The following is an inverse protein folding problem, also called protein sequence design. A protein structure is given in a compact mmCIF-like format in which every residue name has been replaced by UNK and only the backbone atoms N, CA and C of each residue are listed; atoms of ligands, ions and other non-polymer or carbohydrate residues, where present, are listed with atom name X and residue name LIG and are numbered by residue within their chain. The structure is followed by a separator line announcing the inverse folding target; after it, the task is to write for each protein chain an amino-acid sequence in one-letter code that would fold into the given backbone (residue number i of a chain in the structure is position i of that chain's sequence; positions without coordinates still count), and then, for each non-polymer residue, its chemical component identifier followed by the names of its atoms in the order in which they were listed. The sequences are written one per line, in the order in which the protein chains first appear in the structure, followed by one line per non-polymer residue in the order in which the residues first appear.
data_IF_083159709211
#
_entry.id   IF_083159709211
#
_cell.length_a   1.000
_cell.length_b   1.000
_cell.length_c   1.000
_cell.angle_alpha   90.00
_cell.angle_beta   90.00
_cell.angle_gamma   90.00
#
_symmetry.space_group_name_H-M   'P 1'
#
loop_
_entity.id
_entity.type
_entity.pdbx_description
1 polymer ?
#
# COMPACT_ATOMS: atom_id res chain seq x y z
N UNK A 1 -10.68 7.01 20.45
CA UNK A 1 -11.13 5.74 19.72
C UNK A 1 -12.52 5.76 20.50
N UNK A 2 -13.53 5.25 19.85
CA UNK A 2 -14.94 4.63 19.89
C UNK A 2 -15.53 3.83 18.79
N UNK A 3 -15.85 2.86 19.86
CA UNK A 3 -16.77 1.85 18.90
C UNK A 3 -18.04 2.21 17.96
N UNK A 4 -18.32 2.27 17.18
CA UNK A 4 -20.04 2.56 16.57
C UNK A 4 -20.12 1.50 15.86
N UNK A 5 -21.04 1.07 15.38
CA UNK A 5 -22.17 0.25 14.55
C UNK A 5 -22.42 0.47 13.61
N UNK A 6 -22.13 0.12 12.30
CA UNK A 6 -22.45 0.39 10.88
C UNK A 6 -22.90 -1.55 10.31
N UNK A 7 -23.54 -1.68 9.14
CA UNK A 7 -23.67 -2.71 8.56
C UNK A 7 -23.94 -4.12 9.55
N UNK A 8 -24.37 -3.77 10.21
CA UNK A 8 -24.42 -5.12 11.48
C UNK A 8 -23.62 -5.24 12.28
N UNK A 9 -22.32 -4.49 11.86
CA UNK A 9 -20.88 -5.10 12.49
C UNK A 9 -20.80 -3.90 13.32
N UNK A 10 -19.57 -4.08 14.61
CA UNK A 10 -19.07 -3.16 15.41
C UNK A 10 -17.69 -2.84 14.84
N UNK A 11 -17.40 -1.63 14.36
CA UNK A 11 -15.75 -0.94 14.19
C UNK A 11 -15.17 0.11 14.76
N UNK A 12 -14.24 0.10 15.19
CA UNK A 12 -13.17 0.71 15.90
C UNK A 12 -13.05 2.24 15.01
N UNK A 13 -13.03 3.50 15.15
CA UNK A 13 -13.15 4.61 14.72
C UNK A 13 -11.93 5.69 15.67
N UNK A 14 -11.56 6.54 15.51
CA UNK A 14 -10.78 7.55 16.46
C UNK A 14 -9.51 6.78 16.99
N UNK A 15 -9.03 6.04 16.20
CA UNK A 15 -7.67 5.32 16.24
C UNK A 15 -6.40 5.70 15.91
N UNK A 16 -5.41 5.76 16.76
CA UNK A 16 -3.98 6.22 16.89
C UNK A 16 -2.88 5.81 15.68
N UNK A 17 -2.85 6.34 14.97
CA UNK A 17 -2.09 5.47 13.21
C UNK A 17 -0.88 5.92 13.80
N UNK A 18 0.08 5.03 13.12
CA UNK A 18 1.58 5.18 13.01
C UNK A 18 1.74 5.01 11.51
N UNK A 19 2.20 5.41 10.85
CA UNK A 19 2.58 4.57 9.37
C UNK A 19 4.08 4.84 8.94
N UNK A 20 4.83 3.82 8.55
CA UNK A 20 6.15 3.62 8.37
C UNK A 20 6.62 2.96 7.02
N UNK A 21 7.57 3.40 6.20
CA UNK A 21 8.48 2.66 4.92
C UNK A 21 9.39 2.00 5.50
N UNK A 22 10.32 2.75 7.01
CA UNK A 22 11.51 0.92 6.90
C UNK A 22 11.03 0.47 8.34
N UNK A 23 11.60 -0.43 8.33
CA UNK A 23 11.36 -2.22 9.69
C UNK A 23 11.95 -1.53 10.91
N UNK A 24 13.20 -0.54 10.74
CA UNK A 24 13.48 -0.56 11.88
C UNK A 24 12.38 0.58 12.71
N UNK A 25 12.39 1.87 12.59
CA UNK A 25 11.24 3.03 12.85
C UNK A 25 10.40 2.19 13.74
N UNK A 26 9.84 0.79 12.83
CA UNK A 26 8.53 0.02 13.01
C UNK A 26 8.98 -0.56 14.69
N UNK A 27 10.15 -0.74 14.73
CA UNK A 27 10.57 -1.50 16.03
C UNK A 27 10.80 -0.97 17.40
N UNK A 28 11.08 0.57 16.99
CA UNK A 28 11.64 1.22 18.27
C UNK A 28 10.22 1.93 18.60
N UNK A 29 9.31 2.07 17.83
CA UNK A 29 7.87 2.39 17.96
C UNK A 29 7.29 1.32 18.58
N UNK A 30 7.02 0.01 18.26
CA UNK A 30 6.86 -1.05 19.51
C UNK A 30 7.49 -1.12 20.42
N UNK A 31 8.98 -0.39 20.80
CA UNK A 31 9.24 -0.43 22.40
C UNK A 31 8.78 0.08 23.30
N UNK A 32 8.44 1.41 22.41
CA UNK A 32 7.77 2.52 23.05
C UNK A 32 6.32 1.84 23.76
N UNK A 33 5.89 1.63 22.49
CA UNK A 33 4.39 0.91 23.32
C UNK A 33 4.09 0.08 24.13
N UNK A 34 5.15 -1.11 24.06
CA UNK A 34 5.25 -1.68 25.01
C UNK A 34 5.66 -1.30 26.48
N UNK A 35 6.67 -0.78 26.81
CA UNK A 35 6.74 0.35 27.80
C UNK A 35 5.46 1.25 28.59
N UNK A 36 4.25 1.50 27.29
CA UNK A 36 3.13 2.07 27.77
C UNK A 36 2.18 1.34 28.15
N UNK A 37 2.24 -0.30 27.72
CA UNK A 37 1.40 -1.90 28.05
C UNK A 37 -0.03 -0.91 27.32
N UNK A 38 0.19 -0.06 26.07
CA UNK A 38 -0.38 0.07 25.17
C UNK A 38 -1.32 -1.37 24.67
N UNK A 39 -2.70 -1.34 23.59
CA UNK A 39 -2.47 -2.80 22.58
C UNK A 39 -2.00 -2.15 21.53
N UNK A 40 -2.16 -2.55 20.53
CA UNK A 40 -1.27 -2.43 18.91
C UNK A 40 -1.85 -3.43 18.46
N UNK A 41 -2.14 -3.38 16.59
CA UNK A 41 -2.13 -4.36 15.57
C UNK A 41 -0.92 -3.63 15.18
N UNK A 42 -0.25 -4.38 14.54
CA UNK A 42 0.69 -3.71 12.87
C UNK A 42 0.18 -4.82 11.53
N UNK A 43 0.22 -4.53 10.51
CA UNK A 43 -0.07 -4.83 8.79
C UNK A 43 0.83 -4.02 8.36
N UNK A 44 1.25 -4.91 7.04
CA UNK A 44 1.75 -4.30 5.85
C UNK A 44 0.62 -4.19 4.85
N UNK A 45 0.63 -2.95 4.05
CA UNK A 45 -0.11 -3.18 3.16
C UNK A 45 0.83 -1.98 1.69
N UNK A 46 0.80 -2.80 1.12
CA UNK A 46 1.81 -2.53 -0.11
C UNK A 46 3.31 -2.13 0.72
N UNK A 47 3.95 -0.92 0.32
CA UNK A 47 5.43 -1.02 0.70
C UNK A 47 5.37 -0.43 2.11
N UNK A 48 3.95 0.09 2.68
CA UNK A 48 4.21 0.83 3.77
C UNK A 48 3.43 0.17 5.19
N UNK A 49 4.13 -0.02 6.41
CA UNK A 49 3.74 -0.38 7.51
C UNK A 49 2.83 -0.11 8.05
N UNK A 50 1.39 -0.62 8.82
CA UNK A 50 1.04 0.59 9.79
C UNK A 50 0.59 -0.51 11.01
N UNK A 51 0.61 1.04 12.11
CA UNK A 51 0.52 0.72 13.14
C UNK A 51 -0.37 0.70 14.53
N UNK A 52 -1.75 0.53 13.89
CA UNK A 52 -3.04 0.80 15.30
C UNK A 52 -2.30 0.71 16.49
N UNK A 53 -3.08 1.71 17.62
CA UNK A 53 -3.11 1.92 18.38
C UNK A 53 -4.73 1.29 19.12
N UNK A 54 -4.77 0.69 19.84
CA UNK A 54 -6.23 0.38 20.29
C UNK A 54 -5.92 0.14 22.09
N UNK A 55 -7.12 0.69 22.85
CA UNK A 55 -7.63 -0.27 24.10
C UNK A 55 -7.62 -1.60 24.46
N UNK A 56 -8.34 -1.79 23.18
CA UNK A 56 -9.17 -3.25 23.30
C UNK A 56 -8.61 -4.48 21.97
N UNK A 57 -9.06 -5.62 22.41
CA UNK A 57 -8.35 -6.44 21.30
C UNK A 57 -9.22 -7.18 20.54
N UNK A 58 -8.84 -6.19 19.29
CA UNK A 58 -10.19 -5.65 18.37
C UNK A 58 -9.39 -6.85 17.01
N UNK A 59 -9.94 -7.31 15.87
CA UNK A 59 -9.24 -7.56 14.75
C UNK A 59 -8.60 -6.59 14.16
N UNK A 60 -7.90 -6.27 12.80
CA UNK A 60 -7.74 -5.58 11.94
C UNK A 60 -8.90 -4.84 11.09
N UNK A 61 -10.14 -6.28 10.51
CA UNK A 61 -10.95 -5.92 9.82
C UNK A 61 -12.05 -5.05 10.66
N UNK A 62 -12.11 -5.25 11.74
CA UNK A 62 -13.15 -4.21 12.63
C UNK A 62 -12.46 -2.90 12.97
N UNK A 63 -11.58 -2.46 12.28
CA UNK A 63 -11.32 -0.68 12.20
C UNK A 63 -11.62 -0.65 11.05
N UNK A 64 -11.80 0.93 11.36
CA UNK A 64 -12.93 1.01 9.93
C UNK A 64 -12.56 2.16 8.94
N UNK A 65 -10.98 2.78 9.38
CA UNK A 65 -9.66 3.61 8.30
C UNK A 65 -9.44 1.94 7.38
N UNK A 66 -8.85 1.08 8.31
CA UNK A 66 -8.62 -0.15 7.66
C UNK A 66 -9.39 -0.38 6.53
N UNK A 67 -10.48 -0.16 5.79
CA UNK A 67 -11.77 -0.52 5.08
C UNK A 67 -11.40 0.68 3.79
N UNK A 68 -11.21 1.48 4.46
CA UNK A 68 -10.66 2.74 3.81
C UNK A 68 -9.20 2.75 2.83
N UNK A 69 -8.67 1.96 3.52
CA UNK A 69 -7.01 1.68 2.76
C UNK A 69 -6.92 1.61 1.27
N UNK A 70 -7.91 0.86 1.21
CA UNK A 70 -8.08 1.21 -0.72
C UNK A 70 -8.55 2.15 -1.76
N UNK A 71 -9.17 2.98 -1.35
CA UNK A 71 -9.58 4.32 -1.21
C UNK A 71 -8.90 4.70 -1.93
N UNK A 72 -9.06 6.18 -3.06
CA UNK A 72 -8.05 7.17 -3.64
C UNK A 72 -7.71 7.99 -2.29
N UNK A 73 -6.47 8.79 -2.44
CA UNK A 73 -6.22 9.86 -1.11
C UNK A 73 -7.38 10.97 -1.37
N UNK A 74 -7.09 11.39 -0.35
CA UNK A 74 -8.59 11.85 -0.08
C UNK A 74 -9.20 12.35 1.22
N UNK A 75 -9.69 13.41 1.60
CA UNK A 75 -10.37 14.19 3.00
C UNK A 75 -11.73 13.74 3.01
N UNK A 76 -11.93 12.50 3.71
CA UNK A 76 -13.20 11.90 3.71
C UNK A 76 -13.90 12.06 5.28
N UNK A 77 -15.24 12.49 5.23
CA UNK A 77 -16.28 13.27 5.93
C UNK A 77 -17.41 12.11 5.77
N UNK A 78 -17.85 11.23 6.99
CA UNK A 78 -18.80 10.66 6.89
C UNK A 78 -19.56 11.14 8.03
N UNK A 79 -20.90 11.41 7.82
CA UNK A 79 -21.87 12.50 8.59
C UNK A 79 -22.83 11.31 8.95
N UNK A 80 -22.87 10.96 10.39
CA UNK A 80 -24.03 9.95 11.24
C UNK A 80 -24.89 11.03 12.14
N UNK A 81 -25.89 10.34 12.57
CA UNK A 81 -27.26 11.06 13.36
C UNK A 81 -26.32 11.76 14.66
N UNK A 82 -27.03 13.01 15.32
CA UNK A 82 -26.96 13.57 15.76
C UNK A 82 -25.90 14.32 15.91
N UNK A 83 -25.19 15.17 14.72
CA UNK A 83 -24.29 15.68 14.31
C UNK A 83 -22.75 15.41 14.63
N UNK A 84 -22.63 13.85 14.80
CA UNK A 84 -21.88 13.18 14.99
C UNK A 84 -21.37 12.89 13.64
N UNK A 85 -19.59 13.25 13.16
CA UNK A 85 -18.97 12.49 12.08
C UNK A 85 -17.56 11.69 12.11
N UNK A 86 -17.31 10.72 11.14
CA UNK A 86 -15.90 10.06 11.18
C UNK A 86 -15.46 10.87 10.26
N UNK A 87 -13.94 11.95 10.72
CA UNK A 87 -13.07 12.26 9.79
C UNK A 87 -11.93 11.38 9.83
N UNK A 88 -12.01 11.09 8.39
CA UNK A 88 -10.64 10.34 7.51
C UNK A 88 -9.84 10.64 6.56
N UNK A 89 -8.46 10.66 6.93
CA UNK A 89 -7.71 11.46 5.64
C UNK A 89 -6.80 9.93 5.33
N UNK A 90 -6.58 10.22 4.26
CA UNK A 90 -5.26 9.40 3.53
C UNK A 90 -4.73 10.15 2.69
N UNK A 91 -3.15 9.70 2.96
CA UNK A 91 -2.08 10.90 1.98
C UNK A 91 -2.03 10.25 0.64
N UNK A 92 -1.21 10.69 -0.11
CA UNK A 92 -1.06 10.69 -1.42
C UNK A 92 -0.01 9.48 -1.48
N UNK A 93 0.76 9.47 -0.67
CA UNK A 93 1.68 8.01 0.00
C UNK A 93 0.98 6.85 0.06
N UNK A 94 -0.50 7.04 0.55
CA UNK A 94 -1.23 5.90 1.03
C UNK A 94 -1.53 5.63 2.18
N UNK A 95 -0.74 6.57 3.32
CA UNK A 95 -0.68 6.59 4.43
C UNK A 95 -2.12 7.20 5.14
N UNK A 96 -2.20 6.62 6.46
CA UNK A 96 -3.31 7.65 7.43
C UNK A 96 -2.61 8.69 7.93
N UNK A 97 -3.21 9.29 7.72
CA UNK A 97 -3.16 11.01 8.44
C UNK A 97 -3.69 11.36 9.31
N UNK A 98 -4.99 10.80 9.65
CA UNK A 98 -5.83 11.30 10.26
C UNK A 98 -7.56 10.25 10.14
N UNK A 99 -7.52 10.41 11.56
CA UNK A 99 -8.69 9.13 12.15
C UNK A 99 -9.51 9.75 13.34
N UNK A 100 -10.55 10.14 13.26
CA UNK A 100 -11.20 10.81 14.34
C UNK A 100 -12.41 10.70 14.48
N UNK A 101 -13.25 10.53 15.40
CA UNK A 101 -14.84 10.60 15.55
C UNK A 101 -14.88 11.14 16.98
N UNK A 102 -16.45 11.76 16.68
CA UNK A 102 -16.78 12.90 17.58
C UNK A 102 -17.89 14.27 16.97
N UNK A 103 -18.19 14.86 17.09
CA UNK A 103 -18.73 16.07 16.63
C UNK A 103 -18.59 16.85 16.06
N UNK A 104 -18.67 16.99 14.81
CA UNK A 104 -18.52 17.14 13.47
C UNK A 104 -17.63 18.99 13.43
N UNK A 105 -18.58 19.62 13.96
CA UNK A 105 -17.58 21.08 14.23
C UNK A 105 -16.56 21.11 15.34
N UNK A 106 -16.96 20.54 16.82
CA UNK A 106 -15.63 20.18 17.19
C UNK A 106 -14.40 19.94 16.88
N UNK A 107 -14.39 18.61 15.78
CA UNK A 107 -13.23 18.43 15.30
C UNK A 107 -12.59 18.82 14.58
N UNK A 108 -13.59 19.44 13.46
CA UNK A 108 -12.75 20.57 12.67
C UNK A 108 -12.68 21.98 13.34
N UNK A 109 -12.71 22.43 14.33
CA UNK A 109 -11.87 23.57 15.56
C UNK A 109 -11.11 23.27 16.12
N UNK A 110 -11.46 21.59 16.65
CA UNK A 110 -9.87 21.45 17.71
C UNK A 110 -8.48 21.11 16.35
N UNK A 111 -8.63 20.80 15.49
CA UNK A 111 -8.06 20.21 14.34
C UNK A 111 -7.85 21.10 13.30
N UNK A 112 -8.48 22.11 13.08
CA UNK A 112 -8.44 23.46 12.24
C UNK A 112 -6.97 23.61 11.77
N UNK A 113 -6.06 23.84 12.05
CA UNK A 113 -4.78 23.96 11.06
C UNK A 113 -4.22 22.94 10.48
N UNK A 114 -4.45 21.81 11.19
CA UNK A 114 -3.92 20.45 10.68
C UNK A 114 -4.90 19.96 9.50
N UNK A 115 -6.17 20.27 9.53
CA UNK A 115 -7.35 19.67 8.70
C UNK A 115 -7.40 20.84 6.97
N UNK A 116 -7.05 21.82 7.70
CA UNK A 116 -6.89 22.63 6.87
C UNK A 116 -6.08 22.55 5.55
N UNK A 117 -4.59 22.18 6.13
CA UNK A 117 -3.49 21.66 4.71
C UNK A 117 -4.18 20.61 4.20
N UNK A 118 -4.51 19.41 4.60
CA UNK A 118 -5.18 18.33 4.04
C UNK A 118 -6.68 18.65 2.92
N UNK A 119 -7.07 19.93 3.81
CA UNK A 119 -8.35 20.10 2.66
C UNK A 119 -8.39 20.66 1.60
N UNK A 120 -6.71 21.65 1.64
CA UNK A 120 -6.25 22.35 0.23
C UNK A 120 -5.61 21.69 -0.20
N UNK A 121 -5.11 20.37 0.06
CA UNK A 121 -4.12 19.72 -0.60
C UNK A 121 -4.93 18.53 -1.42
N UNK A 122 -5.77 17.76 -1.01
CA UNK A 122 -6.37 16.43 -1.43
C UNK A 122 -7.92 16.84 -1.74
N UNK A 123 -8.18 15.74 -2.58
CA UNK A 123 -9.40 15.50 -2.96
C UNK A 123 -10.80 15.65 -1.50
N UNK A 124 -11.48 16.63 -1.88
CA UNK A 124 -12.76 16.36 -0.34
C UNK A 124 -13.65 15.43 -0.71
N UNK A 125 -14.31 14.44 0.38
CA UNK A 125 -15.33 13.68 -0.50
C UNK A 125 -16.37 13.71 1.12
N UNK A 126 -17.56 14.12 0.69
CA UNK A 126 -18.60 14.28 1.44
C UNK A 126 -19.66 12.90 1.86
N UNK A 127 -19.97 11.87 2.52
CA UNK A 127 -20.84 11.26 2.47
C UNK A 127 -21.69 11.07 3.83
N UNK A 128 -22.92 10.84 3.36
CA UNK A 128 -23.98 9.96 4.81
C UNK A 128 -23.74 9.14 4.48
N UNK A 129 -24.06 8.55 6.29
CA UNK A 129 -24.08 7.20 7.00
C UNK A 129 -24.51 6.35 5.57
N UNK A 130 -25.90 6.25 5.38
CA UNK A 130 -26.64 5.73 4.15
C UNK A 130 -25.78 5.24 3.13
N UNK A 131 -24.65 6.60 2.19
CA UNK A 131 -23.99 6.46 1.29
C UNK A 131 -22.70 5.08 2.11
N UNK A 132 -22.13 5.71 3.08
CA UNK A 132 -21.04 5.07 3.01
C UNK A 132 -21.68 3.76 3.69
N UNK A 133 -22.95 3.22 3.88
CA UNK A 133 -23.39 1.58 4.66
C UNK A 133 -23.51 1.03 3.46
N UNK A 134 -23.77 1.88 2.42
CA UNK A 134 -23.65 1.10 1.21
C UNK A 134 -22.49 0.62 0.51
N UNK A 135 -21.91 1.53 0.23
CA UNK A 135 -20.56 1.03 0.01
C UNK A 135 -19.44 0.03 0.70
N UNK A 136 -19.73 0.21 1.81
CA UNK A 136 -18.71 -0.65 3.28
C UNK A 136 -19.78 -1.84 2.74
N UNK A 137 -20.92 -2.17 2.77
CA UNK A 137 -21.72 -3.42 2.55
C UNK A 137 -21.06 -4.18 1.14
N UNK A 138 -21.29 -3.55 0.37
CA UNK A 138 -20.27 -4.04 -1.06
C UNK A 138 -18.92 -3.83 -0.98
N UNK A 139 -18.00 -3.63 0.05
CA UNK A 139 -16.93 -4.01 -0.50
C UNK A 139 -16.70 -5.33 0.79
N UNK A 140 -17.75 -5.44 1.80
CA UNK A 140 -17.68 -6.93 2.62
C UNK A 140 -18.26 -7.55 1.98
N UNK A 141 -18.72 -7.75 1.38
CA UNK A 141 -19.58 -8.76 0.33
C UNK A 141 -18.51 -9.32 -0.67
N UNK A 142 -17.52 -8.54 -1.23
CA UNK A 142 -16.65 -9.05 -2.41
C UNK A 142 -15.24 -9.99 -1.52
N UNK A 143 -15.27 -8.85 -0.35
CA UNK A 143 -14.28 -9.31 0.14
C UNK A 143 -13.88 -10.99 0.92
N UNK A 144 -15.81 -11.16 1.00
CA UNK A 144 -16.11 -12.50 2.02
C UNK A 144 -16.59 -13.54 0.37
N UNK A 145 -16.72 -13.36 -0.60
CA UNK A 145 -16.81 -13.85 -1.93
C UNK A 145 -15.09 -14.27 -1.80
N UNK A 146 -14.34 -13.84 -2.14
CA UNK A 146 -13.40 -14.02 -2.72
C UNK A 146 -12.43 -14.84 -1.58
N UNK A 147 -12.57 -14.80 -0.35
CA UNK A 147 -12.35 -15.54 0.55
C UNK A 147 -12.65 -17.10 0.40
N UNK A 148 -14.13 -16.86 0.32
CA UNK A 148 -14.68 -18.43 -0.44
C UNK A 148 -14.20 -18.87 -1.58
N UNK A 149 -14.07 -18.34 -2.50
CA UNK A 149 -13.21 -18.93 -3.63
C UNK A 149 -11.89 -19.29 -3.46
N UNK A 150 -10.93 -18.44 -2.42
CA UNK A 150 -9.46 -18.39 -2.02
C UNK A 150 -9.84 -20.08 -1.41
N UNK A 151 -10.46 -20.03 -0.54
CA UNK A 151 -10.61 -21.75 0.43
C UNK A 151 -10.95 -22.83 -0.25
N UNK A 152 -11.31 -22.49 -1.50
CA UNK A 152 -12.05 -23.61 -2.01
C UNK A 152 -10.87 -23.99 -2.86
N UNK A 153 -10.10 -22.70 -3.52
CA UNK A 153 -8.92 -23.46 -4.20
C UNK A 153 -7.63 -23.54 -3.36
N UNK A 154 -7.45 -23.88 -2.20
CA UNK A 154 -7.05 -24.35 -1.22
C UNK A 154 -7.48 -26.20 -1.01
N UNK A 155 -8.61 -26.12 -0.73
CA UNK A 155 -9.16 -27.25 -0.73
C UNK A 155 -8.80 -28.50 -2.18
N UNK A 156 -8.98 -27.81 -4.02
CA UNK A 156 -8.16 -28.27 -4.62
C UNK A 156 -6.85 -28.69 -4.31
N UNK A 157 -6.41 -27.86 -4.19
CA UNK A 157 -5.08 -27.78 -4.11
C UNK A 157 -4.30 -29.00 -3.32
N UNK A 158 -4.83 -28.85 -2.10
CA UNK A 158 -4.44 -29.91 -1.36
C UNK A 158 -5.01 -31.33 -1.27
N UNK A 159 -6.19 -31.58 -2.01
CA UNK A 159 -6.48 -32.42 -3.05
C UNK A 159 -5.52 -32.94 -3.79
N UNK A 160 -5.14 -32.20 -4.80
CA UNK A 160 -3.65 -32.34 -6.06
C UNK A 160 -2.71 -33.25 -5.43
N UNK A 161 -2.28 -32.38 -4.57
CA UNK A 161 -1.25 -32.56 -3.26
C UNK A 161 -1.20 -33.87 -3.29
N UNK A 162 -2.42 -34.70 -2.56
CA UNK A 162 -2.22 -35.90 -2.03
C UNK A 162 -2.35 -36.88 -2.77
N UNK A 163 -3.07 -36.75 -4.03
CA UNK A 163 -3.03 -37.58 -4.93
C UNK A 163 -1.72 -37.90 -5.81
N UNK A 164 -1.02 -36.77 -5.83
CA UNK A 164 0.28 -36.69 -6.68
C UNK A 164 1.30 -37.37 -5.65
N UNK A 165 1.15 -37.44 -4.45
CA UNK A 165 1.81 -38.20 -3.23
C UNK A 165 2.01 -39.14 -3.52
N UNK A 166 0.55 -39.70 -3.35
CA UNK A 166 -0.11 -40.86 -3.41
C UNK A 166 0.50 -41.90 -4.94
N UNK A 167 0.30 -40.96 -6.08
CA UNK A 167 1.15 -41.69 -6.94
C UNK A 167 2.27 -42.02 -6.91
N UNK A 168 2.99 -41.46 -6.44
CA UNK A 168 4.48 -40.66 -6.34
C UNK A 168 4.77 -42.43 -5.34
N UNK A 169 4.33 -42.67 -4.75
CA UNK A 169 4.60 -44.02 -3.60
C UNK A 169 4.50 -45.29 -4.37
N UNK A 170 2.85 -45.19 -5.30
CA UNK A 170 2.52 -46.04 -5.72
C UNK A 170 3.88 -46.37 -7.16
N UNK A 171 4.23 -45.34 -7.39
CA UNK A 171 5.23 -45.44 -8.44
C UNK A 171 6.73 -46.32 -7.87
N UNK A 172 6.99 -45.61 -6.61
CA UNK A 172 8.04 -45.80 -5.48
C UNK A 172 8.33 -47.92 -5.48
N UNK A 173 6.92 -48.25 -5.26
CA UNK A 173 6.71 -49.83 -4.89
C UNK A 173 6.91 -50.44 -5.87
N UNK A 174 6.90 -50.20 -7.56
CA UNK A 174 6.94 -50.78 -8.85
C UNK A 174 8.02 -50.38 -8.90
N UNK A 175 8.58 -49.49 -8.89
CA UNK A 175 10.16 -49.38 -8.85
C UNK A 175 11.22 -49.78 -8.29
N UNK A 176 10.33 -50.50 -7.07
CA UNK A 176 11.04 -51.66 -6.29
C UNK A 176 11.31 -52.55 -6.71
N UNK A 177 10.05 -52.95 -7.56
CA UNK A 177 10.27 -54.51 -8.17
C UNK A 177 11.40 -54.09 -9.49
N UNK A 178 11.46 -53.12 -9.87
CA UNK A 178 12.93 -53.20 -11.20
C UNK A 178 14.03 -53.08 -10.42
N UNK A 179 14.13 -52.62 -9.18
CA UNK A 179 15.75 -51.63 -8.86
C UNK A 179 16.15 -52.84 -8.75
N UNK A 180 16.30 -54.04 -8.72
CA UNK A 180 16.48 -55.29 -7.98
C UNK A 180 17.54 -55.94 -9.66
N UNK A 181 16.83 -55.40 -10.57
CA UNK A 181 17.53 -56.04 -12.17
C UNK A 181 18.27 -54.94 -12.51
N UNK A 182 18.96 -53.76 -12.10
CA UNK A 182 19.60 -52.77 -12.67
C UNK A 182 20.85 -52.42 -11.80
N UNK A 183 21.45 -52.89 -10.73
CA UNK A 183 22.44 -52.68 -9.41
C UNK A 183 23.75 -52.75 -10.07
N UNK A 184 24.07 -52.93 -11.34
CA UNK A 184 25.39 -53.49 -11.86
C UNK A 184 26.35 -52.65 -13.19
N UNK A 185 25.33 -51.16 -13.28
CA UNK A 185 25.79 -50.77 -13.94
C UNK A 185 25.48 -49.13 -13.38
N UNK A 186 26.36 -48.12 -12.46
CA UNK A 186 26.86 -47.19 -13.22
C UNK A 186 27.58 -46.27 -12.89
N UNK A 187 29.26 -46.50 -12.19
CA UNK A 187 29.94 -45.57 -11.03
C UNK A 187 30.99 -45.20 -12.09
N UNK A 188 30.76 -43.58 -12.26
CA UNK A 188 31.44 -42.34 -12.73
C UNK A 188 31.04 -41.13 -13.19
N UNK A 189 31.84 -40.16 -13.25
CA UNK A 189 31.74 -38.54 -13.62
C UNK A 189 30.58 -37.62 -13.07
N UNK A 190 30.59 -36.55 -13.37
CA UNK A 190 31.78 -35.52 -13.12
C UNK A 190 31.66 -34.40 -12.56
N UNK A 191 32.53 -33.65 -12.18
CA UNK A 191 32.51 -32.32 -11.46
C UNK A 191 32.55 -30.97 -12.18
N UNK A 192 31.86 -29.99 -11.43
CA UNK A 192 32.07 -28.68 -11.63
C UNK A 192 31.49 -28.24 -12.80
N UNK A 193 30.72 -26.89 -12.52
CA UNK A 193 30.42 -25.90 -13.25
C UNK A 193 30.00 -24.49 -12.52
N UNK A 194 30.29 -23.25 -12.68
CA UNK A 194 30.35 -22.34 -11.42
C UNK A 194 28.83 -21.23 -11.46
N UNK A 195 28.73 -20.85 -10.04
CA UNK A 195 27.60 -19.52 -10.45
C UNK A 195 27.95 -18.16 -11.32
N UNK A 196 26.79 -18.12 -11.79
CA UNK A 196 26.91 -16.38 -12.45
C UNK A 196 26.80 -15.59 -11.34
N UNK A 197 26.95 -14.68 -11.61
CA UNK A 197 27.16 -13.13 -10.12
C UNK A 197 26.36 -11.87 -11.40
N UNK A 198 25.38 -11.55 -11.28
CA UNK A 198 24.36 -10.71 -12.39
C UNK A 198 25.05 -9.84 -11.22
N UNK A 199 25.71 -8.62 -12.01
CA UNK A 199 25.58 -7.16 -11.20
C UNK A 199 24.44 -6.63 -12.12
N UNK A 200 23.38 -6.36 -12.29
CA UNK A 200 22.21 -5.62 -12.38
C UNK A 200 23.21 -3.50 -12.02
N UNK A 201 23.15 -3.15 -13.36
CA UNK A 201 22.92 -2.03 -13.55
C UNK A 201 21.67 -1.62 -12.94
N UNK A 202 21.73 -0.72 -11.95
CA UNK A 202 20.79 -0.04 -11.25
C UNK A 202 19.82 0.48 -12.37
N UNK A 203 18.81 0.26 -12.80
CA UNK A 203 17.64 0.99 -13.49
C UNK A 203 17.22 2.45 -12.45
N UNK A 204 17.59 3.26 -12.70
CA UNK A 204 17.24 4.42 -12.64
C UNK A 204 15.72 4.42 -12.53
N UNK A 205 14.23 4.29 -11.59
CA UNK A 205 12.94 4.27 -11.64
C UNK A 205 12.85 5.53 -11.88
N UNK A 206 12.56 5.98 -13.63
CA UNK A 206 12.07 6.82 -14.35
C UNK A 206 10.94 7.61 -13.62
N UNK A 207 10.18 6.85 -13.25
CA UNK A 207 8.52 7.52 -12.34
C UNK A 207 8.67 8.36 -11.28
N UNK A 208 10.10 7.73 -10.05
CA UNK A 208 10.02 9.03 -9.40
C UNK A 208 10.70 10.37 -9.55
N UNK A 209 11.95 10.13 -11.05
CA UNK A 209 12.89 11.00 -11.64
C UNK A 209 11.97 11.91 -12.36
N UNK A 210 11.38 11.60 -12.89
CA UNK A 210 9.84 12.69 -13.24
C UNK A 210 8.83 13.09 -12.70
N UNK A 211 8.44 12.71 -11.60
CA UNK A 211 7.57 13.08 -10.57
C UNK A 211 8.30 14.11 -9.91
N UNK A 212 9.28 13.98 -9.40
CA UNK A 212 10.28 15.06 -8.56
C UNK A 212 10.19 16.34 -10.10
N UNK A 213 10.27 16.49 -10.85
CA UNK A 213 10.44 17.07 -11.65
C UNK A 213 9.50 18.19 -12.12
N UNK A 214 8.45 16.94 -12.33
CA UNK A 214 7.23 17.70 -12.50
C UNK A 214 6.70 18.79 -11.18
N UNK A 215 6.34 18.10 -10.27
CA UNK A 215 6.06 18.86 -9.07
C UNK A 215 6.97 20.44 -9.01
N UNK A 216 8.23 20.43 -8.92
CA UNK A 216 8.84 21.55 -9.66
C UNK A 216 8.20 21.99 -10.63
N UNK A 217 7.44 21.92 -11.99
CA UNK A 217 7.51 22.68 -12.19
C UNK A 217 5.79 23.53 -11.68
N UNK A 218 4.92 22.35 -10.91
CA UNK A 218 3.83 23.22 -10.83
C UNK A 218 4.08 24.06 -9.46
N UNK A 219 4.48 24.57 -8.69
CA UNK A 219 5.11 24.74 -7.66
C UNK A 219 5.11 26.82 -8.06
N UNK A 220 5.72 26.30 -9.41
CA UNK A 220 5.81 28.05 -10.12
C UNK A 220 4.94 28.62 -11.17
N UNK A 221 4.05 27.34 -11.21
CA UNK A 221 3.13 28.15 -12.38
C UNK A 221 1.90 29.06 -11.50
N UNK A 222 1.72 28.33 -10.39
CA UNK A 222 0.75 28.92 -9.31
C UNK A 222 1.49 29.99 -8.41
N UNK A 223 1.96 30.39 -9.08
CA UNK A 223 2.93 31.76 -8.55
C UNK A 223 3.56 32.71 -9.51
N UNK A 224 2.61 32.73 -10.42
CA UNK A 224 2.40 33.35 -11.66
C UNK A 224 3.54 34.76 -11.97
N UNK A 225 4.25 33.83 -12.89
CA UNK A 225 5.67 34.21 -13.66
C UNK A 225 5.60 33.86 -14.91
N UNK A 226 6.40 34.51 -16.08
CA UNK A 226 5.55 34.38 -17.59
C UNK A 226 6.76 33.66 -18.78
N UNK A 227 6.20 33.55 -19.67
CA UNK A 227 6.73 32.48 -20.74
C UNK A 227 6.58 33.48 -22.27
N UNK A 228 7.81 33.25 -23.11
CA UNK A 228 9.32 32.72 -23.05
C UNK A 228 9.67 31.29 -23.37
N UNK A 229 8.72 30.31 -23.81
CA UNK A 229 9.75 29.24 -24.75
C UNK A 229 10.24 28.15 -24.19
N UNK A 230 10.25 27.06 -24.22
CA UNK A 230 10.96 25.35 -24.25
C UNK A 230 11.06 25.58 -25.64
N UNK A 231 11.48 26.05 -26.52
CA UNK A 231 12.24 25.62 -27.63
C UNK A 231 12.74 23.91 -27.59
N UNK A 232 11.75 23.01 -27.80
CA UNK A 232 12.08 21.75 -28.07
C UNK A 232 13.17 21.54 -29.20
N UNK A 233 13.89 20.38 -29.32
CA UNK A 233 13.79 19.56 -30.14
C UNK A 233 14.98 18.04 -29.80
N UNK A 234 14.19 17.07 -30.48
CA UNK A 234 14.58 15.95 -30.12
C UNK A 234 14.85 14.87 -28.60
N UNK A 235 14.12 15.05 -27.46
CA UNK A 235 14.41 13.75 -26.42
C UNK A 235 13.33 13.00 -27.06
N UNK A 236 13.60 11.87 -27.20
CA UNK A 236 12.97 11.04 -27.34
C UNK A 236 12.73 9.71 -26.54
N UNK A 237 11.81 8.80 -26.02
CA UNK A 237 12.07 8.02 -25.17
C UNK A 237 13.30 7.08 -25.07
N UNK A 238 13.62 6.62 -25.94
CA UNK A 238 15.14 6.20 -26.16
C UNK A 238 16.15 6.66 -25.99
N UNK A 239 16.39 8.37 -25.94
CA UNK A 239 17.41 8.97 -25.51
C UNK A 239 17.38 8.96 -23.99
N UNK A 240 16.41 9.01 -23.37
CA UNK A 240 15.79 8.99 -21.78
C UNK A 240 16.85 7.77 -20.53
N UNK A 241 16.94 5.86 -21.63
CA UNK A 241 17.95 5.14 -21.61
C UNK A 241 19.12 6.00 -21.88
N UNK A 242 19.53 6.40 -22.34
CA UNK A 242 20.99 7.35 -22.49
C UNK A 242 21.38 7.92 -22.33
N UNK A 243 20.58 9.10 -21.57
CA UNK A 243 20.80 9.98 -20.60
C UNK A 243 21.63 9.60 -19.80
N UNK A 244 22.65 10.21 -18.87
CA UNK A 244 23.16 9.92 -18.31
C UNK A 244 22.69 10.33 -17.03
N UNK A 245 23.07 10.59 -15.71
CA UNK A 245 22.37 11.11 -14.61
C UNK A 245 22.40 12.52 -14.55
N UNK A 246 23.31 13.48 -15.16
CA UNK A 246 23.32 14.36 -15.17
C UNK A 246 22.48 15.02 -16.49
N UNK A 247 22.50 14.71 -17.24
CA UNK A 247 21.23 14.69 -18.58
C UNK A 247 19.73 15.17 -18.59
N UNK A 248 19.72 13.89 -17.41
CA UNK A 248 17.73 13.83 -16.91
C UNK A 248 17.91 15.29 -15.80
N UNK A 249 19.21 15.86 -15.41
CA UNK A 249 18.74 16.80 -14.23
C UNK A 249 18.89 18.09 -15.20
N UNK A 250 19.55 17.78 -16.12
CA UNK A 250 19.38 19.30 -17.20
C UNK A 250 18.44 19.55 -18.15
N UNK A 251 17.71 18.51 -18.63
CA UNK A 251 16.25 18.33 -19.27
C UNK A 251 15.15 19.22 -18.14
N UNK A 252 15.02 18.94 -16.87
CA UNK A 252 14.05 19.30 -15.99
C UNK A 252 14.68 20.66 -15.36
N UNK A 253 15.67 20.64 -15.39
CA UNK A 253 16.08 22.15 -15.30
C UNK A 253 15.62 22.90 -16.33
N UNK A 254 15.63 22.66 -17.04
CA UNK A 254 15.44 23.47 -18.57
C UNK A 254 13.66 23.98 -18.30
N UNK A 255 12.66 22.78 -18.15
CA UNK A 255 11.49 22.48 -18.33
C UNK A 255 10.85 23.50 -16.99
N UNK A 256 11.85 23.71 -15.46
CA UNK A 256 11.42 24.46 -14.37
C UNK A 256 11.60 26.08 -14.74
N UNK A 257 12.82 25.88 -15.51
CA UNK A 257 13.44 27.49 -15.97
C UNK A 257 12.32 27.99 -16.53
N UNK A 258 11.95 27.43 -17.23
CA UNK A 258 10.58 27.78 -18.69
C UNK A 258 9.15 27.78 -17.77
N UNK A 259 8.82 27.49 -16.59
CA UNK A 259 7.82 27.45 -16.32
C UNK A 259 7.50 28.43 -14.79
N UNK A 260 8.98 29.57 -15.20
CA UNK A 260 9.25 30.25 -14.00
C UNK A 260 9.17 31.60 -14.95
N UNK A 261 10.07 31.65 -16.09
CA UNK A 261 10.32 32.92 -17.35
C UNK A 261 9.66 32.16 -18.43
N UNK A 262 8.20 31.27 -18.90
CA UNK A 262 7.52 31.21 -17.58
C UNK A 262 5.71 30.88 -17.84
#
# INVERSE_FOLDING_TARGET
MKVIELVNRKFAVGLKWYVFDDEQDVKDKVKELKKEKKKWKMFKKDDLIFLAVSDQNMKRSDFLAYQMLDKEPGFYTVKFDGGNCWIFVKGTDGGILFDEYGVCDEILRQNESELYDYRATLGIFELTKEQFERELSEKIAKTEEEKGKKKSLVIIGVSAVVIVVGLFMLKQMIDKKHQKALAKQTIMMQNRIPKPVSKSVGKIDIKNCYNMWFSKALYYSNSSQTCTAIDQKNITPKDVTSLTLPDCVKTAKYLWKMAVYG
#
